data_IF_928002051611
#
_entry.id   IF_928002051611
#
_cell.length_a   1.000
_cell.length_b   1.000
_cell.length_c   1.000
_cell.angle_alpha   90.00
_cell.angle_beta   90.00
_cell.angle_gamma   90.00
#
_symmetry.space_group_name_H-M   'P 1'
#
loop_
_entity.id
_entity.type
_entity.pdbx_description
1 polymer ?
#
# COMPACT_ATOMS: atom_id res chain seq x y z
N UNK A 1 16.70 18.88 -45.32
CA UNK A 1 17.06 19.10 -44.06
C UNK A 1 15.99 17.83 -43.04
N UNK A 2 16.44 17.30 -42.60
CA UNK A 2 15.68 16.85 -41.37
C UNK A 2 14.92 17.45 -40.22
N UNK A 3 13.46 17.46 -40.38
CA UNK A 3 13.12 18.34 -39.26
C UNK A 3 13.22 18.29 -37.71
N UNK A 4 13.62 19.45 -37.09
CA UNK A 4 13.77 19.21 -35.52
C UNK A 4 12.60 18.39 -34.73
N UNK A 5 12.75 17.43 -34.00
CA UNK A 5 11.35 17.26 -33.64
C UNK A 5 11.15 18.39 -32.50
N UNK A 6 9.76 18.42 -32.07
CA UNK A 6 9.44 19.00 -31.06
C UNK A 6 9.87 18.82 -29.69
N UNK A 7 10.03 19.75 -28.57
CA UNK A 7 10.71 19.68 -27.40
C UNK A 7 9.47 18.64 -26.48
N UNK A 8 9.70 17.13 -26.34
CA UNK A 8 9.46 16.23 -26.10
C UNK A 8 8.46 15.39 -26.00
N UNK A 9 9.02 15.25 -28.11
CA UNK A 9 8.98 13.66 -28.50
C UNK A 9 9.85 12.74 -27.71
N UNK A 10 10.59 12.99 -27.54
CA UNK A 10 11.72 12.18 -27.18
C UNK A 10 12.97 11.97 -28.74
N UNK A 11 14.19 11.01 -28.32
CA UNK A 11 14.82 10.48 -29.14
C UNK A 11 14.61 9.56 -29.81
N UNK A 12 14.54 8.84 -30.69
CA UNK A 12 15.07 7.31 -31.30
C UNK A 12 16.41 6.81 -32.07
N UNK A 13 17.29 6.34 -31.44
CA UNK A 13 18.08 6.35 -32.44
C UNK A 13 18.47 4.16 -32.07
N UNK A 14 19.65 3.76 -33.09
CA UNK A 14 19.69 2.50 -32.97
C UNK A 14 21.20 2.54 -32.20
N UNK A 15 21.22 1.17 -31.71
CA UNK A 15 22.49 1.18 -30.68
C UNK A 15 23.36 0.39 -31.67
N UNK A 16 24.76 0.12 -30.66
CA UNK A 16 25.43 -0.63 -31.34
C UNK A 16 25.26 -1.86 -31.26
N UNK A 17 24.05 -2.78 -30.98
CA UNK A 17 23.67 -4.25 -29.67
C UNK A 17 23.06 -4.37 -31.30
N UNK A 18 22.22 -3.48 -31.71
CA UNK A 18 21.09 -3.48 -33.60
C UNK A 18 20.00 -3.12 -32.94
N UNK A 19 19.72 -2.88 -31.62
CA UNK A 19 18.32 -2.43 -30.67
C UNK A 19 18.18 -1.25 -31.12
N UNK A 20 16.63 -0.70 -30.94
CA UNK A 20 16.48 0.57 -31.04
C UNK A 20 16.38 1.08 -29.48
N UNK A 21 16.93 1.79 -29.23
CA UNK A 21 16.45 2.70 -28.06
C UNK A 21 15.90 4.27 -27.96
N UNK A 22 14.52 4.70 -27.77
CA UNK A 22 13.45 5.93 -27.76
C UNK A 22 14.24 6.31 -25.98
N UNK A 23 14.78 7.54 -26.01
CA UNK A 23 15.23 8.42 -24.67
C UNK A 23 13.94 9.37 -24.51
N UNK A 24 13.68 9.94 -23.60
CA UNK A 24 12.64 11.16 -23.41
C UNK A 24 13.36 11.57 -22.15
N UNK A 25 13.12 13.04 -21.82
CA UNK A 25 13.50 13.59 -20.32
C UNK A 25 12.32 13.17 -19.44
N UNK A 26 12.21 13.28 -18.16
CA UNK A 26 11.04 12.92 -17.53
C UNK A 26 11.16 14.11 -16.31
N UNK A 27 12.14 15.16 -16.27
CA UNK A 27 11.88 16.29 -15.62
C UNK A 27 13.65 16.37 -15.22
N UNK A 28 13.72 17.44 -14.82
CA UNK A 28 15.00 17.96 -13.79
C UNK A 28 15.03 17.78 -12.69
N UNK A 29 16.70 17.38 -12.55
CA UNK A 29 17.15 16.99 -10.84
C UNK A 29 16.79 18.83 -10.44
N UNK A 30 16.14 19.02 -9.07
CA UNK A 30 15.93 20.61 -8.42
C UNK A 30 16.88 20.90 -7.73
N UNK A 31 18.14 20.10 -7.43
CA UNK A 31 19.39 20.21 -6.78
C UNK A 31 20.72 20.84 -7.30
N UNK A 32 20.88 19.81 -9.17
CA UNK A 32 21.68 19.90 -10.09
C UNK A 32 21.61 20.53 -11.05
N UNK A 33 20.21 21.13 -11.64
CA UNK A 33 19.21 21.40 -12.73
C UNK A 33 19.41 20.06 -13.90
N UNK A 34 20.07 19.04 -13.74
CA UNK A 34 20.08 17.78 -14.71
C UNK A 34 19.21 17.18 -15.47
N UNK A 35 18.85 17.09 -16.36
CA UNK A 35 17.73 16.03 -17.07
C UNK A 35 17.70 14.73 -16.51
N UNK A 36 16.53 14.84 -16.13
CA UNK A 36 16.36 13.18 -15.92
C UNK A 36 15.79 12.40 -16.79
N UNK A 37 16.76 11.87 -17.88
CA UNK A 37 16.21 10.82 -18.68
C UNK A 37 15.91 9.46 -18.52
N UNK A 38 14.75 8.48 -19.04
CA UNK A 38 14.58 7.70 -19.16
C UNK A 38 14.37 6.85 -20.39
N UNK A 39 14.84 6.10 -20.42
CA UNK A 39 14.97 4.84 -22.08
C UNK A 39 13.86 4.09 -22.37
N UNK A 40 13.59 3.45 -23.49
CA UNK A 40 12.71 2.39 -23.91
C UNK A 40 13.31 1.77 -24.71
N UNK A 41 13.28 0.24 -25.50
CA UNK A 41 14.13 -0.65 -25.59
C UNK A 41 13.79 -1.62 -26.70
N UNK A 42 13.19 -1.40 -27.63
CA UNK A 42 12.88 -2.88 -28.93
C UNK A 42 13.38 -3.20 -29.70
N UNK A 43 12.83 -4.04 -30.56
CA UNK A 43 14.00 -4.71 -31.91
C UNK A 43 14.07 -4.03 -33.09
N UNK A 44 12.82 -3.25 -32.91
CA UNK A 44 12.08 -2.42 -34.14
C UNK A 44 11.89 -1.09 -33.60
N UNK A 45 12.13 -0.21 -34.99
CA UNK A 45 12.00 1.38 -34.43
C UNK A 45 10.72 1.61 -34.76
N UNK A 46 9.76 1.37 -34.72
CA UNK A 46 7.68 1.29 -35.00
C UNK A 46 7.74 0.77 -33.59
N UNK A 47 8.19 -0.26 -33.03
CA UNK A 47 7.56 -0.51 -31.39
C UNK A 47 8.54 0.50 -30.59
N UNK A 48 9.77 0.89 -30.80
CA UNK A 48 10.60 1.57 -29.79
C UNK A 48 9.45 3.44 -29.83
N UNK A 49 9.11 3.29 -30.96
CA UNK A 49 7.65 4.89 -31.27
C UNK A 49 6.46 4.60 -30.51
N UNK A 50 6.11 3.28 -30.26
CA UNK A 50 4.67 3.25 -30.05
C UNK A 50 4.88 2.87 -28.26
N UNK A 51 6.20 2.18 -27.84
CA UNK A 51 6.48 2.45 -25.94
C UNK A 51 6.63 4.05 -25.93
N UNK A 52 7.63 4.27 -27.04
CA UNK A 52 7.71 5.91 -26.23
C UNK A 52 6.72 6.79 -26.22
N UNK A 53 5.85 6.64 -26.77
CA UNK A 53 4.85 7.65 -26.83
C UNK A 53 3.88 6.87 -25.63
N UNK A 54 3.85 5.85 -25.56
CA UNK A 54 3.29 5.54 -23.78
C UNK A 54 3.86 6.15 -23.27
N UNK A 55 5.30 5.70 -22.87
CA UNK A 55 6.06 5.84 -21.88
C UNK A 55 5.68 7.15 -21.39
N UNK A 56 5.75 8.62 -22.54
CA UNK A 56 5.90 9.72 -22.37
C UNK A 56 4.47 9.88 -21.96
N UNK A 57 3.35 9.43 -22.42
CA UNK A 57 1.69 9.89 -21.87
C UNK A 57 1.27 9.42 -20.76
N UNK A 58 1.80 8.16 -20.23
CA UNK A 58 2.18 7.81 -18.58
C UNK A 58 2.94 8.45 -17.83
N UNK A 59 3.89 9.23 -18.25
CA UNK A 59 4.57 9.95 -17.36
C UNK A 59 4.04 11.10 -17.44
N UNK A 60 3.36 12.26 -18.09
CA UNK A 60 3.18 13.58 -18.07
C UNK A 60 2.72 13.69 -16.66
N UNK A 61 3.57 14.89 -16.65
CA UNK A 61 2.85 15.93 -14.87
C UNK A 61 3.92 15.08 -13.75
N UNK A 62 4.37 14.68 -14.20
CA UNK A 62 5.22 13.59 -12.49
C UNK A 62 6.00 14.14 -12.12
N UNK A 63 6.25 15.07 -11.02
CA UNK A 63 7.61 16.24 -10.78
C UNK A 63 8.47 14.51 -10.16
N UNK A 64 9.59 14.19 -11.22
CA UNK A 64 10.43 13.19 -11.00
C UNK A 64 11.78 13.85 -9.70
N UNK A 65 11.42 15.43 -10.10
CA UNK A 65 12.26 15.96 -9.04
C UNK A 65 11.91 15.79 -7.22
N UNK A 66 11.18 15.62 -7.08
CA UNK A 66 10.18 15.31 -5.94
C UNK A 66 10.19 13.87 -5.73
N UNK A 67 10.44 13.29 -6.68
CA UNK A 67 10.06 11.60 -6.44
C UNK A 67 11.60 10.64 -5.50
N UNK A 68 11.91 11.54 -6.56
CA UNK A 68 13.67 10.84 -6.42
C UNK A 68 13.98 10.71 -4.97
N UNK A 69 13.50 11.84 -4.12
CA UNK A 69 14.05 11.55 -2.27
C UNK A 69 12.65 10.86 -1.54
N UNK A 70 11.15 10.22 -2.20
CA UNK A 70 10.45 9.10 -1.27
C UNK A 70 10.86 7.65 -1.57
N UNK A 71 10.90 7.31 -0.75
CA UNK A 71 10.79 5.31 -0.35
C UNK A 71 9.63 5.26 0.31
N UNK A 72 8.81 3.93 -0.34
CA UNK A 72 7.18 4.02 0.10
C UNK A 72 7.16 4.03 1.54
N UNK A 73 8.13 3.88 2.17
CA UNK A 73 8.49 3.78 4.00
C UNK A 73 8.41 5.57 4.43
N UNK A 74 9.34 6.74 3.61
CA UNK A 74 9.20 7.97 3.87
C UNK A 74 7.88 8.14 3.41
N UNK A 75 7.46 8.10 2.53
CA UNK A 75 6.09 8.32 1.95
C UNK A 75 5.30 8.21 2.82
N UNK A 76 5.21 6.93 3.18
CA UNK A 76 4.07 6.81 4.40
C UNK A 76 3.89 7.32 6.09
N UNK A 77 5.38 7.36 6.10
CA UNK A 77 5.27 8.36 7.18
C UNK A 77 4.90 9.87 6.91
N UNK A 78 5.46 10.61 6.24
CA UNK A 78 4.52 11.72 5.59
C UNK A 78 2.99 11.56 5.58
N UNK A 79 2.60 10.51 4.66
CA UNK A 79 1.24 10.39 4.59
C UNK A 79 0.54 10.69 6.12
N UNK A 80 1.20 9.48 6.76
CA UNK A 80 0.23 9.58 7.88
C UNK A 80 0.43 10.19 8.56
N UNK A 81 1.78 11.19 9.37
CA UNK A 81 1.65 12.32 9.89
C UNK A 81 1.27 13.47 9.59
N UNK A 82 0.93 13.57 8.35
CA UNK A 82 0.49 15.10 7.57
C UNK A 82 -1.00 15.05 7.35
N UNK A 83 -1.70 14.29 6.97
CA UNK A 83 -2.53 13.72 6.59
C UNK A 83 -3.84 12.75 7.01
N UNK A 84 -3.45 11.49 7.13
CA UNK A 84 -4.06 10.33 8.12
C UNK A 84 -4.59 10.49 9.19
N UNK A 85 -3.31 11.30 10.44
CA UNK A 85 -3.54 11.12 12.01
C UNK A 85 -4.61 12.39 12.10
N UNK A 86 -4.35 13.58 11.32
CA UNK A 86 -5.78 14.63 11.94
C UNK A 86 -7.22 14.09 11.53
N UNK A 87 -7.63 13.27 10.20
CA UNK A 87 -8.48 12.80 10.60
C UNK A 87 -9.50 11.70 10.98
N UNK A 88 -8.16 11.01 12.10
CA UNK A 88 -8.55 9.51 12.48
C UNK A 88 -8.53 9.48 14.32
N UNK A 89 -9.59 8.87 14.68
CA UNK A 89 -9.31 8.67 16.55
C UNK A 89 -8.24 8.23 16.54
N UNK A 90 -7.62 8.33 18.22
CA UNK A 90 -6.29 8.54 19.09
C UNK A 90 -6.35 6.42 18.66
N UNK A 91 -7.18 5.83 18.84
CA UNK A 91 -7.15 4.00 18.94
C UNK A 91 -6.71 3.23 17.48
N UNK A 92 -7.80 4.19 16.76
CA UNK A 92 -7.47 4.15 15.10
C UNK A 92 -6.03 4.22 14.71
N UNK A 93 -5.47 5.56 14.50
CA UNK A 93 -3.97 6.13 14.63
C UNK A 93 -2.70 5.09 14.96
N UNK A 94 -2.65 4.54 16.52
CA UNK A 94 -2.27 3.95 16.87
C UNK A 94 -2.02 2.45 16.52
N UNK A 95 -3.21 1.94 15.67
CA UNK A 95 -3.58 0.77 15.00
C UNK A 95 -2.92 0.78 13.46
N UNK A 96 -2.94 1.69 12.80
CA UNK A 96 -2.44 2.21 11.89
C UNK A 96 -0.88 2.71 11.90
N UNK A 97 -0.31 3.04 12.61
CA UNK A 97 0.63 2.95 13.45
C UNK A 97 1.74 1.56 13.16
N UNK A 98 1.20 0.97 14.22
CA UNK A 98 1.14 -0.55 14.25
C UNK A 98 1.52 -1.30 12.71
N UNK A 99 0.51 -1.40 12.35
CA UNK A 99 0.67 -1.67 11.33
C UNK A 99 1.56 -1.58 9.63
N UNK A 100 1.88 0.00 9.83
CA UNK A 100 2.75 0.45 8.83
C UNK A 100 4.55 -0.06 9.77
N UNK A 101 4.89 0.37 10.57
CA UNK A 101 6.21 0.11 11.30
C UNK A 101 6.22 -1.74 11.56
N UNK A 102 5.61 -2.52 11.77
CA UNK A 102 5.69 -3.80 11.78
C UNK A 102 5.57 -4.96 10.95
N UNK A 103 4.61 -4.45 9.55
CA UNK A 103 4.27 -5.24 8.60
C UNK A 103 4.79 -4.45 7.21
N UNK A 104 4.21 -3.12 7.18
CA UNK A 104 5.09 -2.53 5.67
C UNK A 104 6.35 -2.25 5.49
N UNK A 105 6.87 -1.12 6.02
CA UNK A 105 8.13 -0.71 6.33
C UNK A 105 9.20 -2.00 6.38
N UNK A 106 9.16 -2.93 6.84
CA UNK A 106 9.98 -3.79 6.84
C UNK A 106 10.33 -4.81 5.59
N UNK A 107 9.17 -4.94 5.04
CA UNK A 107 8.88 -5.09 3.76
C UNK A 107 9.32 -4.79 2.53
N UNK A 108 8.45 -3.26 2.43
CA UNK A 108 8.60 -2.25 0.99
C UNK A 108 8.74 -1.07 1.39
N UNK A 109 9.42 -0.73 2.53
CA UNK A 109 9.93 0.29 3.29
C UNK A 109 10.77 0.78 2.39
N UNK A 110 11.81 0.13 2.44
CA UNK A 110 13.36 0.55 1.47
C UNK A 110 12.93 0.59 -0.39
N UNK A 111 11.80 -0.09 -0.97
CA UNK A 111 11.50 0.02 -2.21
C UNK A 111 11.29 1.88 -2.48
N UNK A 112 12.10 2.07 -3.66
CA UNK A 112 11.58 3.51 -4.21
C UNK A 112 10.44 4.11 -4.55
N UNK A 113 9.89 4.78 -4.25
CA UNK A 113 8.01 4.49 -4.58
C UNK A 113 7.39 4.62 -6.10
N UNK A 114 8.28 5.07 -7.09
CA UNK A 114 8.43 4.62 -8.38
C UNK A 114 8.30 3.40 -8.84
N UNK A 115 9.28 2.49 -8.49
CA UNK A 115 9.03 1.22 -8.77
C UNK A 115 8.68 0.40 -8.23
N UNK A 116 7.50 0.91 -7.07
CA UNK A 116 6.70 -0.16 -6.31
C UNK A 116 5.52 -0.62 -7.57
N UNK A 117 5.27 -2.01 -7.40
CA UNK A 117 4.64 -2.53 -8.41
C UNK A 117 3.24 -3.00 -7.80
N UNK A 118 2.54 -3.24 -8.64
CA UNK A 118 1.47 -4.25 -8.01
C UNK A 118 1.64 -5.48 -7.67
N UNK A 119 2.73 -6.39 -8.42
CA UNK A 119 3.40 -7.61 -8.28
C UNK A 119 4.02 -7.51 -6.94
N UNK A 120 5.01 -6.76 -6.46
CA UNK A 120 5.43 -5.92 -5.30
C UNK A 120 4.51 -6.21 -3.78
N UNK A 121 3.02 -5.74 -3.87
CA UNK A 121 2.40 -5.73 -3.16
C UNK A 121 1.35 -7.04 -3.13
N UNK A 122 1.18 -7.70 -4.24
CA UNK A 122 0.47 -9.07 -4.63
C UNK A 122 1.77 -10.18 -3.42
N UNK A 123 2.83 -10.35 -3.56
CA UNK A 123 3.96 -11.17 -3.33
C UNK A 123 3.92 -10.39 -1.58
N UNK A 124 3.95 -9.11 -1.22
CA UNK A 124 3.76 -8.86 0.60
C UNK A 124 2.61 -9.70 1.00
N UNK A 125 1.06 -9.68 0.24
CA UNK A 125 0.09 -9.81 1.01
C UNK A 125 0.24 -11.24 1.00
N UNK A 126 0.96 -12.07 0.04
CA UNK A 126 0.84 -13.50 0.05
C UNK A 126 1.60 -13.59 1.36
N UNK A 127 2.81 -13.01 1.71
CA UNK A 127 3.43 -13.16 2.91
C UNK A 127 2.66 -13.17 4.08
N UNK A 128 2.16 -12.01 4.30
CA UNK A 128 1.24 -11.81 5.42
C UNK A 128 0.34 -12.81 5.88
N UNK A 129 -0.16 -13.26 4.86
CA UNK A 129 -1.31 -14.45 4.61
C UNK A 129 -0.79 -15.58 5.52
N UNK A 130 0.61 -15.79 4.73
CA UNK A 130 1.28 -16.89 5.19
C UNK A 130 2.09 -17.29 7.13
N UNK A 131 2.63 -15.85 7.23
CA UNK A 131 3.68 -15.33 8.23
C UNK A 131 3.87 -14.33 8.48
N UNK A 132 2.39 -13.21 8.47
CA UNK A 132 2.82 -11.71 9.03
C UNK A 132 2.19 -11.65 10.36
N UNK A 133 2.07 -12.73 11.08
CA UNK A 133 1.90 -12.62 12.85
C UNK A 133 3.44 -12.04 13.28
N UNK A 134 3.10 -11.37 14.21
CA UNK A 134 4.61 -10.86 15.05
C UNK A 134 4.50 -12.15 15.88
N UNK A 135 5.86 -12.27 16.15
CA UNK A 135 6.08 -13.25 17.20
C UNK A 135 5.54 -12.39 18.73
N UNK A 136 5.11 -13.00 19.48
CA UNK A 136 4.66 -12.35 20.92
C UNK A 136 4.38 -13.75 21.83
N UNK A 137 5.26 -13.63 23.10
CA UNK A 137 4.73 -15.01 23.69
C UNK A 137 3.42 -15.62 24.13
N UNK A 138 2.40 -14.64 23.87
CA UNK A 138 0.98 -14.66 24.26
C UNK A 138 0.30 -15.62 22.72
N UNK A 139 1.08 -15.42 21.39
CA UNK A 139 0.95 -15.61 20.30
C UNK A 139 1.71 -17.17 19.68
N UNK A 140 2.12 -17.49 20.68
CA UNK A 140 2.75 -18.94 19.94
C UNK A 140 1.82 -20.10 19.98
N UNK A 141 0.77 -19.75 20.16
CA UNK A 141 -0.49 -21.11 20.21
C UNK A 141 -1.50 -20.78 18.85
N UNK A 142 -1.06 -19.47 18.30
CA UNK A 142 -1.84 -18.83 17.04
C UNK A 142 -1.32 -19.00 15.52
N UNK A 143 -1.90 -18.98 14.39
CA UNK A 143 -1.89 -19.36 13.18
C UNK A 143 -0.57 -18.08 12.69
N UNK A 144 0.19 -18.75 12.32
CA UNK A 144 1.80 -17.63 11.64
C UNK A 144 1.05 -16.21 10.82
N UNK A 145 -0.02 -16.46 10.13
CA UNK A 145 -0.47 -15.76 9.35
C UNK A 145 -1.00 -14.37 9.88
N UNK A 146 -1.40 -13.75 8.81
CA UNK A 146 -3.00 -12.69 9.52
C UNK A 146 -4.00 -12.50 8.60
N UNK A 147 -5.08 -12.91 9.41
CA UNK A 147 -6.37 -12.59 9.07
C UNK A 147 -6.64 -11.89 7.95
N UNK A 148 -7.10 -12.11 6.75
CA UNK A 148 -7.75 -12.42 5.16
C UNK A 148 -8.40 -10.56 5.91
N UNK A 149 -9.19 -10.05 7.02
CA UNK A 149 -9.34 -8.89 7.11
C UNK A 149 -8.61 -8.15 7.70
N UNK A 150 -7.37 -8.67 8.58
CA UNK A 150 -5.94 -7.48 8.57
C UNK A 150 -5.43 -7.34 7.14
N UNK A 151 -5.09 -8.26 6.93
CA UNK A 151 -4.05 -7.90 4.97
C UNK A 151 -4.97 -6.88 4.07
N UNK A 152 -6.43 -7.14 4.22
CA UNK A 152 -7.50 -5.93 3.98
C UNK A 152 -7.33 -4.50 4.49
N UNK A 153 -7.09 -4.69 5.48
CA UNK A 153 -6.43 -3.38 6.40
C UNK A 153 -5.86 -2.65 6.23
N UNK A 154 -4.42 -3.44 6.13
CA UNK A 154 -3.00 -3.08 5.23
C UNK A 154 -3.23 -2.51 4.09
N UNK A 155 -3.70 -3.12 3.15
CA UNK A 155 -3.95 -2.74 1.81
C UNK A 155 -5.05 -1.46 1.61
N UNK A 156 -5.72 -1.00 2.82
CA UNK A 156 -6.64 0.06 2.65
C UNK A 156 -5.46 1.48 3.30
N UNK A 157 -4.70 1.07 3.47
CA UNK A 157 -3.73 2.48 4.24
C UNK A 157 -2.74 2.31 3.01
N UNK A 158 -2.37 1.43 2.29
CA UNK A 158 -1.52 1.42 1.31
C UNK A 158 -1.98 2.19 0.22
N UNK A 159 -2.87 1.77 -0.36
CA UNK A 159 -4.35 2.40 -1.45
C UNK A 159 -4.46 3.81 -0.92
N UNK A 160 -4.46 3.69 0.26
CA UNK A 160 -4.89 5.99 0.51
C UNK A 160 -3.64 6.09 0.95
N UNK A 161 -2.46 5.88 0.92
CA UNK A 161 -1.31 6.63 0.86
C UNK A 161 -0.85 6.99 -0.83
N UNK A 162 -0.92 5.69 -1.38
CA UNK A 162 -0.21 5.84 -2.57
C UNK A 162 -1.43 6.64 -3.21
N UNK A 163 -2.89 6.54 -3.43
CA UNK A 163 -3.66 7.49 -3.82
C UNK A 163 -3.33 9.07 -3.45
N UNK A 164 -3.28 9.18 -2.62
CA UNK A 164 -2.33 10.84 -2.19
C UNK A 164 -1.31 10.78 -2.97
N UNK A 165 -0.63 10.24 -3.15
CA UNK A 165 0.70 10.36 -3.84
C UNK A 165 0.72 10.56 -5.58
N UNK A 166 -0.59 9.49 -6.09
CA UNK A 166 -1.13 9.68 -7.19
C UNK A 166 -1.86 10.68 -7.71
N UNK A 167 -2.39 11.44 -6.69
CA UNK A 167 -3.10 12.73 -6.44
C UNK A 167 -1.91 14.45 -6.94
N UNK A 168 -0.80 14.24 -5.87
CA UNK A 168 0.34 14.55 -6.12
C UNK A 168 1.16 14.71 -6.95
N UNK A 169 0.74 13.66 -8.19
CA UNK A 169 1.92 13.49 -9.14
C UNK A 169 3.10 12.63 -8.83
N UNK A 170 3.47 12.19 -7.83
CA UNK A 170 4.14 11.72 -7.68
C UNK A 170 4.87 10.24 -8.13
N UNK A 171 3.75 9.76 -8.44
CA UNK A 171 3.03 8.40 -9.07
C UNK A 171 2.75 8.82 -10.04
N UNK A 172 2.50 7.68 -11.43
CA UNK A 172 2.15 7.85 -12.79
C UNK A 172 0.83 7.46 -12.12
N UNK A 173 0.10 5.83 -11.33
CA UNK A 173 -1.03 5.29 -11.81
C UNK A 173 -0.74 4.70 -9.56
N UNK A 174 -1.71 4.54 -9.30
CA UNK A 174 -2.26 3.54 -7.65
C UNK A 174 -1.58 1.93 -7.96
N UNK A 175 -0.34 1.90 -7.56
CA UNK A 175 -0.45 0.41 -7.78
C UNK A 175 -0.85 -0.81 -7.13
N UNK A 176 -1.59 -0.19 -6.17
CA UNK A 176 -2.52 -1.04 -5.39
C UNK A 176 -4.07 -1.67 -6.07
N UNK A 177 -4.67 -0.54 -6.95
CA UNK A 177 -5.89 -0.51 -7.63
C UNK A 177 -5.88 -2.00 -8.39
N UNK A 178 -4.67 -2.30 -8.82
CA UNK A 178 -4.66 -3.49 -9.43
C UNK A 178 -4.60 -4.86 -8.87
N UNK A 179 -4.69 -5.49 -7.27
CA UNK A 179 -4.31 -6.07 -6.32
C UNK A 179 -5.49 -7.00 -6.27
N UNK A 180 -5.06 -8.33 -5.75
CA UNK A 180 -6.26 -9.38 -5.51
C UNK A 180 -6.19 -9.17 -4.10
N UNK A 181 -7.46 -9.12 -3.36
CA UNK A 181 -7.56 -9.08 -1.94
C UNK A 181 -8.05 -10.70 -2.12
N UNK A 182 -7.44 -11.29 -0.69
CA UNK A 182 -8.30 -12.59 0.54
C UNK A 182 -10.14 -12.00 0.43
N UNK A 183 -10.55 -12.89 -0.03
CA UNK A 183 -11.82 -12.87 0.69
C UNK A 183 -11.93 -13.24 2.27
N UNK A 184 -12.96 -12.06 2.86
CA UNK A 184 -12.96 -12.16 4.39
C UNK A 184 -14.12 -12.91 3.97
N UNK A 185 -13.94 -14.44 5.17
CA UNK A 185 -14.72 -14.64 6.01
C UNK A 185 -15.37 -14.61 6.78
N UNK A 186 -17.07 -13.90 6.61
CA UNK A 186 -17.92 -13.77 7.74
C UNK A 186 -18.29 -14.81 8.48
N UNK A 187 -17.60 -14.63 9.67
CA UNK A 187 -18.15 -15.68 10.86
C UNK A 187 -19.41 -15.19 11.26
N UNK A 188 -20.25 -15.86 11.50
CA UNK A 188 -21.67 -16.09 11.96
C UNK A 188 -20.89 -15.65 13.90
N UNK A 189 -22.03 -14.68 14.09
CA UNK A 189 -21.62 -14.47 15.52
C UNK A 189 -21.94 -15.43 16.40
N UNK A 190 -21.70 -16.26 17.07
CA UNK A 190 -22.48 -17.01 17.82
C UNK A 190 -22.92 -16.32 19.29
N UNK A 191 -24.06 -16.59 19.17
CA UNK A 191 -25.05 -15.93 20.90
C UNK A 191 -25.19 -17.02 21.82
N UNK A 192 -24.97 -17.10 22.77
CA UNK A 192 -25.09 -18.16 23.85
C UNK A 192 -26.30 -18.50 24.24
N UNK A 193 -26.47 -19.63 24.08
CA UNK A 193 -28.08 -20.12 23.55
C UNK A 193 -28.73 -20.32 25.14
N UNK A 194 -29.77 -20.09 25.17
CA UNK A 194 -30.65 -19.48 26.64
C UNK A 194 -30.01 -20.45 27.63
N UNK A 195 -30.04 -22.19 27.27
CA UNK A 195 -29.81 -22.90 28.38
C UNK A 195 -28.27 -23.02 29.12
N UNK A 196 -27.41 -21.98 28.50
CA UNK A 196 -26.20 -21.60 29.45
C UNK A 196 -26.20 -20.18 29.52
N UNK A 197 -27.47 -19.49 29.58
CA UNK A 197 -27.29 -18.12 29.93
C UNK A 197 -27.54 -17.95 31.70
N UNK A 198 -28.48 -19.40 32.12
CA UNK A 198 -28.55 -19.27 33.64
C UNK A 198 -26.73 -19.64 34.37
N UNK A 199 -26.35 -20.57 33.90
CA UNK A 199 -25.21 -21.07 34.05
C UNK A 199 -23.67 -20.08 34.48
N UNK A 200 -24.28 -18.96 33.24
CA UNK A 200 -22.99 -17.98 33.01
C UNK A 200 -23.57 -16.76 34.07
N UNK A 201 -24.72 -16.54 34.32
CA UNK A 201 -25.11 -15.87 35.39
C UNK A 201 -24.37 -16.15 36.58
N UNK A 202 -25.07 -17.38 36.82
CA UNK A 202 -23.94 -18.31 38.34
C UNK A 202 -23.13 -17.70 38.13
N UNK A 203 -21.88 -17.96 37.38
CA UNK A 203 -20.47 -17.55 37.37
C UNK A 203 -20.14 -16.49 37.47
N UNK A 204 -20.92 -15.45 36.79
CA UNK A 204 -20.65 -14.38 36.97
C UNK A 204 -21.18 -13.52 38.21
N UNK A 205 -21.90 -14.12 39.72
CA UNK A 205 -22.17 -13.87 40.30
C UNK A 205 -21.10 -14.35 41.81
N UNK A 206 -20.81 -15.49 41.44
CA UNK A 206 -19.60 -15.78 41.93
C UNK A 206 -17.98 -15.72 41.74
N UNK A 207 -18.22 -14.29 40.49
CA UNK A 207 -16.57 -14.00 40.49
C UNK A 207 -17.04 -12.91 40.67
N UNK A 208 -17.76 -11.81 41.19
CA UNK A 208 -18.07 -10.50 41.72
C UNK A 208 -18.51 -9.53 40.87
N UNK A 209 -18.62 -10.17 39.50
CA UNK A 209 -19.18 -9.13 38.66
C UNK A 209 -20.61 -9.30 37.93
N UNK A 210 -21.28 -9.88 38.03
CA UNK A 210 -22.76 -10.25 38.12
C UNK A 210 -23.46 -8.69 37.44
N UNK A 211 -23.29 -8.19 38.38
CA UNK A 211 -23.99 -6.58 37.70
C UNK A 211 -23.56 -5.81 36.79
N UNK A 212 -22.24 -6.08 36.13
CA UNK A 212 -21.70 -5.44 35.35
C UNK A 212 -21.93 -6.57 33.67
N UNK A 213 -22.34 -7.68 33.60
CA UNK A 213 -22.98 -8.89 33.08
C UNK A 213 -24.60 -8.74 33.28
N UNK A 214 -25.22 -8.43 33.98
CA UNK A 214 -26.41 -8.42 33.82
C UNK A 214 -26.87 -6.96 33.41
N UNK A 215 -26.18 -6.06 33.53
CA UNK A 215 -27.04 -5.07 32.78
C UNK A 215 -26.47 -5.03 31.43
N UNK A 216 -25.19 -5.52 30.76
CA UNK A 216 -24.62 -5.68 29.40
C UNK A 216 -25.49 -6.34 28.56
N UNK A 217 -26.40 -7.80 29.46
CA UNK A 217 -27.15 -8.65 28.62
C UNK A 217 -28.57 -8.33 28.75
N UNK A 218 -29.03 -7.72 29.83
CA UNK A 218 -30.58 -6.86 29.61
C UNK A 218 -30.67 -5.60 28.75
N UNK A 219 -29.38 -4.58 28.60
CA UNK A 219 -29.43 -3.51 27.68
C UNK A 219 -28.64 -3.57 26.70
N UNK A 220 -28.10 -4.57 26.32
CA UNK A 220 -27.24 -4.78 24.95
C UNK A 220 -26.52 -3.35 24.65
N UNK A 221 -26.11 -2.73 25.88
CA UNK A 221 -24.79 -1.36 25.73
C UNK A 221 -23.91 -2.12 25.49
N UNK A 222 -23.49 -1.70 24.61
CA UNK A 222 -21.87 -1.56 23.96
C UNK A 222 -21.07 -0.33 24.78
N UNK A 223 -19.87 -1.38 25.36
CA UNK A 223 -18.65 -0.91 25.90
C UNK A 223 -17.73 0.06 25.19
#
# INVERSE_FOLDING_TARGET
>A
MPKRRANGEGNIRKRKDGRWEGRYTVGHDPETGKAIIKNVLGKTQTEVKEKLKKAIEENVGIDYGRVKNYTVGNWLEVWYENYAKIKMRPSTYLTYHGYIENHIKPQLGKIPLNDLTTLHLQQFYKKLLAEGRVERIEAQKQPKGLSAKTVRNIHQIISSALKLANEQRLIARNPADGCALPKAEHKEMQTLPVEQLMSFLREAKDSGVFALYYIDLTTGLRR
#
